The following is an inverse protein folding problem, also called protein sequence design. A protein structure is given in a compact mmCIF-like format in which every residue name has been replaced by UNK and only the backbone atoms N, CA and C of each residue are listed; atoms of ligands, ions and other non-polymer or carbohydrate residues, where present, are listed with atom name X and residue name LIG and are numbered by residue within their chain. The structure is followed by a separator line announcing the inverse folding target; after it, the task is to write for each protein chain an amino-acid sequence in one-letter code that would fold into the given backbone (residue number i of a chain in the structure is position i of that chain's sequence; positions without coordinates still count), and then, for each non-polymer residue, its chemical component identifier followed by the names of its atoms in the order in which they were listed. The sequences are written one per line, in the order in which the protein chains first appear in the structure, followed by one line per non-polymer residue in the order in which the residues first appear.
data_IF_992038831037
#
_entry.id   IF_992038831037
#
_cell.length_a   1.000
_cell.length_b   1.000
_cell.length_c   1.000
_cell.angle_alpha   90.00
_cell.angle_beta   90.00
_cell.angle_gamma   90.00
#
_symmetry.space_group_name_H-M   'P 1'
#
loop_
_entity.id
_entity.type
_entity.pdbx_description
1 polymer ?
#
# COMPACT_ATOMS: atom_id res chain seq x y z
N UNK A 1 -4.72 -38.01 -27.23
CA UNK A 1 -6.39 -36.24 -27.25
C UNK A 1 -6.65 -36.88 -25.60
N UNK A 2 -6.23 -36.18 -24.82
CA UNK A 2 -6.34 -35.92 -23.42
C UNK A 2 -7.69 -35.38 -23.09
N UNK A 3 -8.67 -36.02 -22.05
CA UNK A 3 -9.69 -35.64 -21.75
C UNK A 3 -10.09 -33.72 -21.76
N UNK A 4 -10.89 -33.88 -22.54
CA UNK A 4 -11.32 -31.71 -22.80
C UNK A 4 -12.47 -31.55 -21.42
N UNK A 5 -11.93 -31.48 -20.19
CA UNK A 5 -12.65 -31.01 -18.92
C UNK A 5 -13.15 -30.11 -18.73
N UNK A 6 -12.33 -28.89 -19.75
CA UNK A 6 -12.60 -27.52 -19.22
C UNK A 6 -14.12 -26.80 -20.04
N UNK A 7 -14.33 -26.05 -19.11
CA UNK A 7 -15.46 -24.81 -19.21
C UNK A 7 -15.20 -24.11 -20.78
N UNK A 8 -14.13 -24.06 -20.57
CA UNK A 8 -13.50 -22.73 -21.43
C UNK A 8 -12.43 -23.33 -22.53
N UNK A 9 -12.73 -23.10 -23.96
CA UNK A 9 -12.38 -23.55 -24.91
C UNK A 9 -11.61 -22.24 -26.15
N UNK A 10 -10.23 -22.55 -25.82
CA UNK A 10 -9.38 -21.42 -26.97
C UNK A 10 -10.28 -21.37 -28.94
N UNK A 11 -10.46 -20.42 -29.18
CA UNK A 11 -10.69 -20.39 -30.60
C UNK A 11 -10.10 -21.17 -31.70
N UNK A 12 -8.77 -21.36 -31.50
CA UNK A 12 -8.10 -22.40 -32.11
C UNK A 12 -8.36 -24.04 -32.06
N UNK A 13 -8.88 -24.33 -30.19
CA UNK A 13 -8.94 -25.64 -30.22
C UNK A 13 -10.67 -26.00 -30.78
N UNK A 14 -11.15 -24.98 -30.75
CA UNK A 14 -12.60 -25.02 -31.23
C UNK A 14 -12.69 -25.16 -33.05
N UNK A 15 -11.91 -24.26 -33.32
CA UNK A 15 -11.41 -25.13 -35.13
C UNK A 15 -11.62 -26.29 -35.26
N UNK A 16 -10.77 -26.77 -34.45
CA UNK A 16 -9.76 -27.75 -34.81
C UNK A 16 -10.95 -29.00 -34.45
N UNK A 17 -11.50 -28.85 -33.58
CA UNK A 17 -12.95 -29.77 -32.81
C UNK A 17 -13.77 -29.68 -34.15
N UNK A 18 -14.31 -28.14 -35.10
CA UNK A 18 -15.01 -28.45 -35.82
C UNK A 18 -14.46 -29.36 -37.17
N UNK A 19 -13.48 -29.02 -37.63
CA UNK A 19 -12.23 -29.73 -38.86
C UNK A 19 -12.59 -31.63 -38.53
N UNK A 20 -12.21 -32.04 -37.14
CA UNK A 20 -11.85 -33.02 -36.95
C UNK A 20 -13.25 -33.69 -37.11
N UNK A 21 -14.81 -33.16 -36.36
CA UNK A 21 -15.62 -33.31 -36.61
C UNK A 21 -16.32 -33.33 -38.30
N UNK A 22 -16.06 -32.85 -39.23
CA UNK A 22 -16.23 -32.14 -40.55
C UNK A 22 -15.70 -33.74 -41.53
N UNK A 23 -14.36 -33.73 -41.26
CA UNK A 23 -13.64 -35.08 -41.28
C UNK A 23 -14.37 -36.44 -41.11
N UNK A 24 -14.55 -36.55 -39.66
CA UNK A 24 -15.16 -37.57 -39.72
C UNK A 24 -16.70 -38.07 -40.15
N UNK A 25 -17.79 -36.97 -40.41
CA UNK A 25 -18.46 -36.78 -40.75
C UNK A 25 -18.43 -37.28 -42.25
N UNK A 26 -17.73 -36.65 -43.05
CA UNK A 26 -17.41 -36.95 -44.80
C UNK A 26 -16.63 -38.42 -44.94
N UNK A 27 -16.45 -38.99 -43.44
CA UNK A 27 -16.06 -40.53 -43.32
C UNK A 27 -16.94 -41.54 -43.12
N UNK A 28 -18.51 -40.84 -43.30
CA UNK A 28 -19.50 -41.83 -42.85
C UNK A 28 -20.00 -41.70 -41.28
N UNK A 29 -18.88 -41.07 -40.11
CA UNK A 29 -18.99 -41.46 -38.89
C UNK A 29 -20.01 -40.29 -38.47
N UNK A 30 -21.57 -40.56 -37.91
CA UNK A 30 -22.32 -39.65 -37.47
C UNK A 30 -21.61 -38.46 -36.83
N UNK A 31 -22.27 -37.23 -37.00
CA UNK A 31 -21.89 -36.36 -36.00
C UNK A 31 -22.07 -36.23 -34.43
N UNK A 32 -23.13 -36.90 -33.99
CA UNK A 32 -23.17 -37.60 -32.50
C UNK A 32 -22.28 -38.12 -32.00
N UNK A 33 -21.99 -39.43 -32.82
CA UNK A 33 -20.88 -40.58 -32.60
C UNK A 33 -19.61 -39.54 -32.30
N UNK A 34 -19.20 -38.66 -33.52
CA UNK A 34 -17.91 -37.55 -32.80
C UNK A 34 -18.14 -37.27 -31.91
N UNK A 35 -19.02 -36.73 -31.63
CA UNK A 35 -19.27 -35.69 -30.64
C UNK A 35 -19.31 -36.51 -28.86
N UNK A 36 -19.32 -38.11 -29.19
CA UNK A 36 -19.38 -39.29 -27.97
C UNK A 36 -17.69 -39.49 -27.71
N UNK A 37 -17.01 -39.58 -29.24
CA UNK A 37 -15.49 -39.68 -28.89
C UNK A 37 -14.81 -38.69 -28.48
N UNK A 38 -14.93 -37.47 -28.70
CA UNK A 38 -14.41 -36.06 -28.24
C UNK A 38 -15.11 -35.75 -27.02
N UNK A 39 -15.81 -36.33 -26.28
CA UNK A 39 -16.29 -35.88 -25.16
C UNK A 39 -16.81 -34.55 -25.20
N UNK A 40 -17.46 -34.44 -25.91
CA UNK A 40 -18.09 -32.86 -25.61
C UNK A 40 -19.47 -32.91 -26.09
N UNK A 41 -20.66 -32.13 -25.50
CA UNK A 41 -22.03 -32.33 -25.60
C UNK A 41 -21.83 -31.56 -27.26
N UNK A 42 -23.21 -32.00 -27.52
CA UNK A 42 -23.49 -32.05 -29.26
C UNK A 42 -24.01 -30.52 -29.30
N UNK A 43 -24.45 -30.01 -28.67
CA UNK A 43 -25.38 -29.07 -28.38
C UNK A 43 -24.20 -27.41 -28.64
N UNK A 44 -22.85 -27.96 -28.07
CA UNK A 44 -21.32 -27.19 -28.27
C UNK A 44 -21.06 -26.70 -29.26
N UNK A 45 -20.88 -28.04 -30.06
CA UNK A 45 -20.50 -27.60 -31.45
C UNK A 45 -21.56 -27.42 -32.58
N UNK A 46 -22.72 -27.68 -32.60
CA UNK A 46 -24.32 -27.24 -33.38
C UNK A 46 -23.75 -25.55 -32.97
N UNK A 47 -23.41 -24.72 -31.90
CA UNK A 47 -23.44 -23.59 -31.52
C UNK A 47 -22.44 -23.01 -32.43
N UNK A 48 -21.28 -23.22 -32.29
CA UNK A 48 -19.98 -23.02 -32.91
C UNK A 48 -19.83 -23.47 -34.66
N UNK A 49 -20.92 -24.24 -35.32
CA UNK A 49 -20.63 -24.58 -36.53
C UNK A 49 -21.52 -23.46 -37.02
N UNK A 50 -22.79 -22.72 -36.08
CA UNK A 50 -23.83 -21.82 -36.70
C UNK A 50 -22.74 -20.72 -36.65
N UNK A 51 -21.94 -20.50 -35.24
CA UNK A 51 -21.43 -19.05 -35.29
C UNK A 51 -19.98 -18.64 -36.87
N UNK A 52 -19.68 -20.03 -36.89
CA UNK A 52 -18.28 -20.10 -38.19
C UNK A 52 -19.23 -20.03 -39.35
N UNK A 53 -20.37 -20.43 -39.66
CA UNK A 53 -21.43 -19.96 -41.02
C UNK A 53 -21.51 -19.12 -41.13
N UNK A 54 -21.98 -18.36 -40.05
CA UNK A 54 -22.43 -16.73 -39.80
C UNK A 54 -20.94 -15.96 -39.94
N UNK A 55 -20.24 -16.33 -40.43
CA UNK A 55 -19.20 -15.55 -40.41
C UNK A 55 -18.44 -14.55 -39.05
N UNK A 56 -19.05 -15.17 -37.89
CA UNK A 56 -18.79 -14.97 -36.86
C UNK A 56 -17.56 -15.55 -36.06
N UNK A 57 -16.78 -14.90 -34.97
CA UNK A 57 -15.84 -15.47 -34.56
C UNK A 57 -16.07 -16.65 -33.36
N UNK A 58 -15.13 -17.70 -33.18
CA UNK A 58 -14.92 -18.42 -31.95
C UNK A 58 -14.53 -17.91 -30.58
N UNK A 59 -13.56 -17.01 -30.65
CA UNK A 59 -13.49 -16.56 -29.64
C UNK A 59 -14.79 -16.16 -28.51
N UNK A 60 -14.40 -16.71 -27.05
CA UNK A 60 -15.38 -16.63 -26.14
C UNK A 60 -15.56 -15.67 -25.58
N UNK A 61 -16.64 -14.80 -25.74
CA UNK A 61 -17.03 -13.89 -25.12
C UNK A 61 -16.61 -13.69 -23.59
N UNK A 62 -16.15 -12.81 -23.02
CA UNK A 62 -15.55 -12.57 -21.66
C UNK A 62 -17.39 -11.94 -20.89
N UNK A 63 -17.46 -13.14 -19.94
CA UNK A 63 -18.93 -12.77 -19.02
C UNK A 63 -18.59 -11.53 -18.29
N UNK A 64 -19.74 -10.33 -18.61
CA UNK A 64 -20.17 -8.94 -17.88
C UNK A 64 -20.61 -8.19 -18.72
N UNK A 65 -20.50 -6.63 -18.14
CA UNK A 65 -20.51 -6.19 -19.25
C UNK A 65 -19.76 -5.61 -20.14
N UNK A 66 -19.65 -5.35 -21.40
CA UNK A 66 -18.60 -5.16 -21.86
C UNK A 66 -17.63 -3.27 -21.29
N UNK A 67 -18.35 -3.01 -20.68
CA UNK A 67 -17.69 -1.22 -19.91
C UNK A 67 -18.51 -1.67 -18.58
N UNK A 68 -17.55 -0.98 -17.51
CA UNK A 68 -17.91 -1.24 -16.54
C UNK A 68 -18.25 0.30 -15.92
N UNK A 69 -19.44 1.14 -15.73
CA UNK A 69 -20.04 2.10 -15.68
C UNK A 69 -19.07 3.17 -14.84
N UNK A 70 -18.40 2.44 -13.94
CA UNK A 70 -17.69 3.75 -13.18
C UNK A 70 -16.30 2.80 -13.26
N UNK A 71 -15.78 2.60 -15.10
CA UNK A 71 -15.06 2.50 -15.60
C UNK A 71 -14.03 4.22 -15.56
N UNK A 72 -12.35 4.50 -15.22
CA UNK A 72 -11.60 5.36 -15.01
C UNK A 72 -11.90 6.27 -16.48
N UNK A 73 -11.89 7.35 -16.24
CA UNK A 73 -11.47 7.97 -17.45
C UNK A 73 -10.35 8.48 -17.82
N UNK A 74 -10.06 8.66 -19.41
CA UNK A 74 -8.54 8.68 -19.68
C UNK A 74 -7.79 10.20 -19.16
N UNK A 75 -8.62 11.03 -18.92
CA UNK A 75 -8.16 12.43 -18.17
C UNK A 75 -7.42 11.74 -16.58
N UNK A 76 -7.95 11.31 -15.92
CA UNK A 76 -7.88 10.48 -14.46
C UNK A 76 -6.51 9.88 -14.64
N UNK A 77 -6.80 8.66 -15.52
CA UNK A 77 -5.27 7.99 -15.76
C UNK A 77 -4.20 8.81 -16.26
N UNK A 78 -4.31 9.72 -17.33
CA UNK A 78 -3.01 11.02 -17.76
C UNK A 78 -2.57 11.55 -16.13
N UNK A 79 -3.89 12.07 -15.43
CA UNK A 79 -3.50 12.72 -14.12
C UNK A 79 -2.75 11.76 -13.03
N UNK A 80 -2.97 10.93 -12.91
CA UNK A 80 -2.11 9.85 -12.10
C UNK A 80 -0.92 9.13 -12.65
N UNK A 81 -0.75 9.26 -13.82
CA UNK A 81 0.28 8.74 -14.54
C UNK A 81 1.53 9.97 -14.46
N UNK A 82 0.76 11.46 -15.09
CA UNK A 82 2.24 12.72 -14.88
C UNK A 82 1.61 12.33 -13.40
N UNK A 83 1.71 12.72 -12.28
CA UNK A 83 1.77 12.66 -10.78
C UNK A 83 2.59 11.64 -10.11
N UNK A 84 2.64 10.57 -10.87
CA UNK A 84 3.61 9.54 -10.49
C UNK A 84 4.90 9.68 -11.29
N UNK A 85 5.39 10.25 -12.42
CA UNK A 85 6.45 10.89 -13.44
C UNK A 85 7.13 12.30 -12.46
N UNK A 86 6.84 12.27 -11.89
CA UNK A 86 6.98 13.96 -10.65
C UNK A 86 8.87 13.40 -9.84
N UNK A 87 9.32 13.96 -9.64
CA UNK A 87 10.81 13.74 -9.33
C UNK A 87 10.85 13.53 -7.80
N UNK A 88 9.95 14.93 -7.43
CA UNK A 88 9.78 15.13 -5.78
C UNK A 88 8.61 13.57 -5.17
N UNK A 89 8.53 12.65 -6.08
CA UNK A 89 7.32 11.87 -5.74
C UNK A 89 7.51 10.56 -6.14
N UNK A 90 9.13 10.24 -6.82
CA UNK A 90 9.63 9.10 -7.01
C UNK A 90 9.58 7.79 -5.71
N UNK A 91 9.68 8.58 -4.91
CA UNK A 91 10.21 7.27 -3.41
C UNK A 91 8.98 6.96 -3.04
N UNK A 92 7.50 7.81 -2.99
CA UNK A 92 5.85 7.24 -2.77
C UNK A 92 5.79 6.27 -3.49
N UNK A 93 5.20 5.31 -2.67
CA UNK A 93 4.99 4.09 -2.99
C UNK A 93 3.22 4.39 -3.44
N UNK A 94 2.89 3.52 -4.46
CA UNK A 94 1.50 3.60 -4.91
C UNK A 94 0.32 4.09 -4.07
N UNK A 95 0.20 3.71 -2.69
CA UNK A 95 -0.38 3.95 -1.62
C UNK A 95 -0.67 5.72 -1.15
N UNK A 96 0.19 5.84 -0.78
CA UNK A 96 0.80 7.22 -0.97
C UNK A 96 0.56 8.12 -1.88
N UNK A 97 0.90 7.78 -3.19
CA UNK A 97 0.99 8.35 -4.50
C UNK A 97 -0.53 8.78 -4.72
N UNK A 98 -1.46 7.90 -4.20
CA UNK A 98 -2.97 7.53 -4.62
C UNK A 98 -3.53 8.61 -3.35
N UNK A 99 -3.07 8.98 -2.68
CA UNK A 99 -3.19 9.59 -0.80
C UNK A 99 -3.01 10.96 -1.12
N UNK A 100 -1.63 11.01 -2.00
CA UNK A 100 -0.99 12.36 -2.62
C UNK A 100 -2.36 13.13 -3.84
N UNK A 101 -2.26 12.18 -4.67
CA UNK A 101 -3.73 12.40 -5.72
C UNK A 101 -5.20 13.05 -5.16
N UNK A 102 -5.69 12.40 -4.04
CA UNK A 102 -6.84 12.46 -3.48
C UNK A 102 -6.15 14.21 -2.60
N UNK A 103 -5.33 14.35 -1.72
CA UNK A 103 -5.44 15.32 -0.78
C UNK A 103 -4.95 16.48 -1.84
N UNK A 104 -4.49 16.52 -2.86
CA UNK A 104 -4.36 17.40 -4.26
C UNK A 104 -5.53 17.92 -5.16
N UNK A 105 -6.43 17.18 -4.79
CA UNK A 105 -7.92 17.02 -5.63
C UNK A 105 -7.96 16.78 -6.99
N UNK A 106 -6.94 15.78 -7.60
CA UNK A 106 -6.37 15.50 -8.57
C UNK A 106 -7.28 14.56 -9.05
N UNK A 107 -7.19 13.36 -8.29
CA UNK A 107 -7.88 12.14 -9.09
C UNK A 107 -8.10 10.99 -7.37
N UNK A 108 -9.49 10.56 -7.44
CA UNK A 108 -9.93 10.06 -6.60
C UNK A 108 -10.23 8.61 -6.98
N UNK A 109 -9.69 7.72 -6.66
CA UNK A 109 -9.03 6.22 -7.52
C UNK A 109 -8.97 5.65 -6.24
N UNK A 110 -9.37 4.27 -6.56
CA UNK A 110 -8.85 3.17 -5.36
C UNK A 110 -7.10 2.73 -5.56
N UNK A 111 -6.73 2.24 -4.03
CA UNK A 111 -5.18 2.19 -4.31
C UNK A 111 -5.27 0.71 -5.26
N UNK A 112 -5.88 -0.02 -5.54
CA UNK A 112 -5.99 -1.07 -6.88
C UNK A 112 -5.83 -0.53 -7.88
N UNK A 113 -6.57 0.32 -7.78
CA UNK A 113 -6.48 1.15 -9.67
C UNK A 113 -5.42 1.57 -9.79
N UNK A 114 -5.15 2.57 -8.85
CA UNK A 114 -3.62 3.10 -8.54
C UNK A 114 -2.54 2.40 -9.28
N UNK A 115 -2.28 1.05 -8.65
CA UNK A 115 -1.09 0.16 -9.16
C UNK A 115 -1.55 -0.33 -10.24
N UNK A 116 -2.47 -0.75 -10.82
CA UNK A 116 -2.62 -1.11 -12.46
C UNK A 116 -2.70 -0.08 -13.60
N UNK A 117 -2.76 1.18 -12.79
CA UNK A 117 -2.40 2.33 -13.51
C UNK A 117 -1.23 2.26 -13.56
N UNK A 118 -0.32 2.24 -12.81
CA UNK A 118 1.27 2.05 -12.95
C UNK A 118 2.09 1.29 -13.69
N UNK A 119 1.35 0.14 -13.39
CA UNK A 119 1.72 -1.45 -13.93
C UNK A 119 1.52 -1.39 -15.26
N UNK A 120 0.04 -0.95 -15.38
CA UNK A 120 -0.14 -0.87 -17.01
C UNK A 120 0.96 0.14 -17.91
N UNK A 121 1.21 1.53 -16.91
CA UNK A 121 2.15 2.37 -17.66
C UNK A 121 3.56 1.69 -17.51
N UNK A 122 3.92 0.70 -16.90
CA UNK A 122 5.95 0.29 -16.66
C UNK A 122 5.92 1.00 -15.73
N UNK A 123 5.68 1.75 -14.83
CA UNK A 123 6.19 3.00 -13.56
C UNK A 123 5.76 1.93 -12.20
N UNK A 124 6.03 0.70 -12.64
CA UNK A 124 6.42 0.25 -11.13
C UNK A 124 7.79 -0.25 -11.10
N UNK A 125 8.56 0.14 -10.48
CA UNK A 125 9.22 -0.32 -9.96
C UNK A 125 9.98 -1.23 -9.47
N UNK A 126 10.30 -2.69 -9.12
CA UNK A 126 10.96 -3.51 -8.35
C UNK A 126 11.71 -2.72 -7.16
N UNK A 127 10.94 -2.51 -5.87
CA UNK A 127 11.20 -2.12 -4.57
C UNK A 127 12.44 -3.60 -3.90
N UNK A 128 13.31 -3.31 -3.73
CA UNK A 128 14.29 -3.86 -3.48
C UNK A 128 13.81 -5.04 -2.01
N UNK A 129 14.21 -5.94 -1.89
CA UNK A 129 13.80 -6.98 -1.08
C UNK A 129 12.38 -7.24 -0.23
N UNK A 130 11.55 -7.94 -0.73
CA UNK A 130 10.29 -8.76 -0.03
C UNK A 130 10.92 -8.99 1.31
N UNK A 131 10.59 -8.16 2.42
CA UNK A 131 10.53 -8.81 3.63
C UNK A 131 10.22 -9.54 3.99
N UNK A 132 10.21 -11.17 4.01
CA UNK A 132 9.91 -12.83 4.42
C UNK A 132 9.74 -12.41 5.89
N UNK A 133 8.22 -11.93 6.00
CA UNK A 133 7.48 -11.89 7.27
C UNK A 133 7.74 -13.80 7.84
N UNK A 134 8.30 -14.27 8.28
CA UNK A 134 8.84 -15.47 8.95
C UNK A 134 8.27 -15.64 10.16
N UNK A 135 7.17 -16.23 10.63
CA UNK A 135 7.18 -16.43 11.93
C UNK A 135 5.42 -16.46 12.75
N UNK A 136 5.08 -17.04 13.81
CA UNK A 136 3.22 -17.41 14.01
C UNK A 136 4.05 -15.78 15.18
N UNK A 137 3.45 -14.38 15.18
CA UNK A 137 3.48 -13.29 15.96
C UNK A 137 2.62 -13.93 16.98
N UNK A 138 3.16 -13.99 18.24
CA UNK A 138 2.32 -13.40 19.59
C UNK A 138 1.82 -12.24 19.52
N UNK A 139 0.24 -12.24 19.84
CA UNK A 139 -0.78 -10.67 19.97
C UNK A 139 0.01 -10.08 20.95
N UNK A 140 0.41 -8.56 19.81
CA UNK A 140 1.00 -7.93 21.47
C UNK A 140 -0.22 -7.27 22.30
N UNK A 141 0.32 -7.01 23.47
CA UNK A 141 -0.43 -6.26 24.57
C UNK A 141 -1.32 -5.28 24.04
N UNK A 142 -2.25 -5.26 23.50
CA UNK A 142 -2.76 -3.98 22.76
C UNK A 142 -3.68 -3.31 24.17
N UNK A 143 -3.81 -2.15 24.25
CA UNK A 143 -4.98 -1.17 24.73
C UNK A 143 -5.83 -0.77 23.36
N UNK A 144 -6.88 -0.65 23.34
CA UNK A 144 -7.66 0.18 22.62
C UNK A 144 -7.41 1.51 22.77
N UNK A 145 -6.61 2.21 22.25
CA UNK A 145 -6.49 3.50 22.15
C UNK A 145 -7.60 4.08 21.35
N UNK A 146 -7.82 5.42 22.06
CA UNK A 146 -9.27 6.21 21.39
C UNK A 146 -8.57 7.51 21.30
N UNK A 147 -7.52 8.03 21.56
CA UNK A 147 -7.05 9.50 21.32
C UNK A 147 -5.20 9.13 21.87
N UNK A 148 -4.77 10.33 21.71
CA UNK A 148 -3.14 10.61 21.66
C UNK A 148 -2.82 11.40 23.14
N UNK A 149 -1.85 10.62 23.49
CA UNK A 149 -0.92 10.76 24.44
C UNK A 149 -1.90 9.86 25.72
N UNK A 150 -2.61 8.95 25.49
CA UNK A 150 -2.76 7.91 26.05
C UNK A 150 -2.15 7.07 26.44
N UNK A 151 -0.83 6.10 25.95
CA UNK A 151 0.53 5.57 25.16
C UNK A 151 1.01 5.86 24.51
N UNK A 152 2.87 6.08 25.49
CA UNK A 152 3.98 6.01 24.69
C UNK A 152 4.88 4.94 25.01
N UNK A 153 5.65 4.91 23.60
CA UNK A 153 6.57 3.96 23.24
C UNK A 153 7.42 4.47 23.34
N UNK A 154 8.87 4.00 24.14
CA UNK A 154 10.09 4.61 23.56
C UNK A 154 11.38 3.23 23.42
N UNK A 155 12.21 3.66 23.02
CA UNK A 155 13.64 2.52 22.70
C UNK A 155 14.60 3.86 22.28
N UNK A 156 16.33 2.96 22.54
CA UNK A 156 17.21 3.40 21.85
C UNK A 156 17.39 2.51 20.37
N UNK A 157 17.68 3.09 19.52
CA UNK A 157 18.40 2.71 18.20
C UNK A 157 20.46 3.13 17.86
N UNK A 158 21.07 1.94 17.58
CA UNK A 158 22.52 2.59 17.10
C UNK A 158 22.35 3.04 16.48
N UNK A 159 23.05 4.14 15.92
CA UNK A 159 24.20 5.20 15.12
C UNK A 159 25.23 4.84 14.29
N UNK A 160 25.76 4.32 13.45
CA UNK A 160 26.63 4.14 13.14
C UNK A 160 27.77 4.65 13.02
N UNK A 161 29.37 5.36 13.44
CA UNK A 161 30.18 5.95 12.86
C UNK A 161 31.34 5.80 12.05
N UNK A 162 32.11 6.39 11.45
CA UNK A 162 33.21 5.92 10.75
C UNK A 162 33.79 5.28 11.49
N UNK A 163 34.15 5.25 12.74
CA UNK A 163 35.00 4.83 13.88
C UNK A 163 34.04 2.96 14.22
N UNK A 164 35.16 2.24 13.95
CA UNK A 164 34.74 0.61 14.43
C UNK A 164 34.47 1.02 15.75
N UNK A 165 33.11 0.13 16.30
CA UNK A 165 32.84 -0.12 17.63
C UNK A 165 32.37 1.60 18.17
N UNK A 166 32.59 2.21 18.09
CA UNK A 166 31.80 3.07 18.49
C UNK A 166 30.53 4.21 17.87
N UNK A 167 29.66 4.30 18.40
CA UNK A 167 28.12 4.61 18.19
C UNK A 167 27.46 5.62 18.54
N UNK A 168 26.82 6.61 17.92
CA UNK A 168 25.80 7.64 18.79
C UNK A 168 24.67 6.79 19.05
N UNK A 169 23.82 7.02 20.23
CA UNK A 169 22.51 6.76 20.31
C UNK A 169 21.45 7.61 20.20
N UNK A 170 20.15 6.90 19.35
CA UNK A 170 19.45 7.64 19.26
C UNK A 170 18.22 6.99 19.92
N UNK A 171 17.82 8.38 20.75
CA UNK A 171 16.58 7.94 21.78
C UNK A 171 15.26 8.30 21.25
N UNK A 172 14.07 7.94 21.29
CA UNK A 172 13.26 8.04 20.87
C UNK A 172 11.50 7.77 21.72
N UNK A 173 10.35 8.79 21.90
CA UNK A 173 9.72 8.77 22.20
C UNK A 173 8.86 8.68 21.33
N UNK A 174 7.68 7.95 20.73
CA UNK A 174 6.53 7.82 20.04
C UNK A 174 5.24 7.50 20.75
N UNK A 175 4.19 8.33 19.91
CA UNK A 175 3.01 8.08 20.58
C UNK A 175 1.95 6.80 20.20
N UNK A 176 1.38 5.93 20.40
CA UNK A 176 1.36 5.12 20.15
C UNK A 176 0.02 4.88 19.30
N UNK A 177 -0.88 6.03 19.69
CA UNK A 177 -2.13 5.94 18.63
C UNK A 177 -1.87 6.92 17.27
N UNK A 178 -1.30 8.41 17.75
CA UNK A 178 -1.18 8.85 16.69
C UNK A 178 0.45 8.80 15.93
N UNK A 179 1.19 7.45 15.99
CA UNK A 179 2.81 7.39 15.14
C UNK A 179 3.41 8.38 15.49
N UNK A 180 2.99 9.84 16.24
CA UNK A 180 3.90 10.76 16.04
C UNK A 180 5.38 10.41 17.28
N UNK A 181 6.09 11.28 16.75
CA UNK A 181 7.49 11.57 16.97
C UNK A 181 7.41 12.40 17.99
N UNK A 182 7.34 12.05 19.78
CA UNK A 182 7.14 13.21 20.35
C UNK A 182 8.75 13.69 21.05
N UNK A 183 9.33 12.90 21.02
CA UNK A 183 10.84 13.44 20.87
C UNK A 183 11.90 12.74 20.78
N UNK A 184 12.99 13.44 20.33
CA UNK A 184 14.12 12.59 20.12
C UNK A 184 15.04 13.37 20.98
N UNK A 185 16.31 12.29 21.11
CA UNK A 185 17.70 12.59 21.36
C UNK A 185 18.88 12.18 20.86
N UNK A 186 20.15 12.84 20.46
CA UNK A 186 21.38 12.17 20.14
C UNK A 186 22.19 12.23 21.12
N UNK A 187 23.08 10.95 21.75
CA UNK A 187 23.72 11.35 22.27
C UNK A 187 24.67 10.47 22.33
N UNK A 188 26.48 10.90 22.45
CA UNK A 188 27.26 9.63 23.03
C UNK A 188 27.59 8.75 23.81
N UNK A 189 26.15 8.39 24.77
CA UNK A 189 26.00 7.70 25.89
C UNK A 189 25.07 7.39 25.91
N UNK A 190 25.16 6.13 26.34
CA UNK A 190 23.53 5.30 26.22
C UNK A 190 23.20 5.07 28.07
N UNK A 191 23.09 5.93 28.84
CA UNK A 191 23.26 6.03 29.85
C UNK A 191 21.80 6.66 30.82
N UNK A 192 21.52 6.68 32.19
CA UNK A 192 20.17 6.66 32.52
C UNK A 192 19.70 8.34 32.24
N UNK A 193 20.51 9.00 32.34
CA UNK A 193 20.38 10.43 32.63
C UNK A 193 20.16 11.54 31.06
N UNK A 194 20.79 10.54 29.85
CA UNK A 194 20.00 11.06 28.65
C UNK A 194 18.58 9.87 28.59
N UNK A 195 18.29 8.85 29.41
CA UNK A 195 17.10 8.42 29.16
C UNK A 195 15.65 9.34 29.59
N UNK A 196 16.08 10.32 30.90
CA UNK A 196 15.78 11.26 31.73
C UNK A 196 15.32 12.13 31.00
N UNK A 197 16.48 12.90 30.54
CA UNK A 197 16.82 14.01 29.58
C UNK A 197 15.07 14.09 28.52
N UNK A 198 15.15 12.48 27.50
CA UNK A 198 14.20 12.27 26.89
C UNK A 198 13.22 12.39 27.23
N UNK A 199 12.43 11.90 28.23
CA UNK A 199 11.12 11.59 28.87
C UNK A 199 11.01 12.88 29.36
N UNK A 200 12.06 13.86 30.19
CA UNK A 200 11.51 15.19 30.84
C UNK A 200 11.19 16.18 29.33
N UNK A 201 12.04 16.09 28.21
CA UNK A 201 11.69 16.58 26.50
C UNK A 201 10.42 16.20 25.98
N UNK A 202 9.58 15.15 26.48
CA UNK A 202 8.76 14.37 25.44
C UNK A 202 7.25 15.01 26.61
N UNK A 203 7.34 15.19 28.08
CA UNK A 203 6.60 15.50 28.89
C UNK A 203 6.34 17.95 28.34
N UNK A 204 7.48 17.95 28.30
CA UNK A 204 7.49 19.39 28.00
C UNK A 204 6.55 19.66 27.31
N UNK A 205 7.04 18.55 25.83
CA UNK A 205 6.38 18.84 24.63
C UNK A 205 5.23 18.83 24.00
N UNK A 206 4.37 17.56 25.19
CA UNK A 206 2.70 16.93 24.95
C UNK A 206 2.38 18.33 26.47
N UNK A 207 3.37 19.13 27.45
CA UNK A 207 2.70 19.62 28.17
C UNK A 207 2.02 18.44 29.46
N UNK A 208 2.51 17.70 29.60
CA UNK A 208 2.08 16.24 30.35
C UNK A 208 1.71 17.00 31.66
N UNK A 209 2.57 17.60 32.26
CA UNK A 209 2.36 18.26 33.86
C UNK A 209 0.99 19.06 33.92
N UNK A 210 0.53 19.49 32.98
CA UNK A 210 -0.55 19.92 32.65
C UNK A 210 -2.28 19.35 32.69
N UNK A 211 -1.93 18.29 32.92
CA UNK A 211 -2.68 16.90 32.08
C UNK A 211 -3.13 16.42 34.01
N UNK A 212 -4.57 15.78 34.28
CA UNK A 212 -5.00 15.62 35.16
C UNK A 212 -4.13 14.03 34.97
N UNK A 213 -3.79 13.67 36.18
CA UNK A 213 -3.10 12.70 36.30
C UNK A 213 -3.30 11.51 35.82
N UNK A 214 -4.77 11.26 36.18
CA UNK A 214 -5.69 9.82 35.38
C UNK A 214 -5.56 9.99 33.42
N UNK A 215 -4.93 11.00 33.12
CA UNK A 215 -4.91 11.47 31.63
C UNK A 215 -3.62 11.24 31.53
N UNK A 216 -2.42 11.29 31.85
CA UNK A 216 -1.20 11.51 31.73
C UNK A 216 -1.08 10.21 31.38
N UNK A 217 0.29 10.11 30.04
CA UNK A 217 0.53 8.85 28.97
C UNK A 217 0.89 7.38 29.96
N UNK A 218 0.74 6.31 29.73
CA UNK A 218 1.29 5.69 30.06
C UNK A 218 2.75 5.15 29.17
N UNK A 219 3.53 4.58 29.64
CA UNK A 219 4.80 4.36 29.44
C UNK A 219 4.96 3.10 28.84
N UNK A 220 5.31 2.04 27.77
CA UNK A 220 5.89 0.89 27.56
C UNK A 220 6.93 0.99 27.09
N UNK A 221 8.10 0.23 27.81
CA UNK A 221 9.26 -0.02 27.21
C UNK A 221 9.81 -1.61 27.16
N UNK A 222 11.09 -1.71 26.77
CA UNK A 222 12.07 -2.90 27.16
C UNK A 222 12.27 -3.37 28.13
N UNK A 223 12.86 -4.17 28.36
CA UNK A 223 13.77 -4.52 29.90
C UNK A 223 15.19 -4.28 29.62
N UNK A 224 15.53 -3.02 29.20
CA UNK A 224 16.98 -2.71 29.19
C UNK A 224 17.24 -2.10 30.49
N UNK A 225 18.40 -2.04 30.62
CA UNK A 225 19.06 -1.70 31.78
C UNK A 225 19.05 0.17 32.45
N UNK A 226 19.33 0.57 31.48
CA UNK A 226 18.45 2.12 31.11
C UNK A 226 17.22 2.27 31.37
N UNK A 227 16.09 1.33 30.64
CA UNK A 227 14.59 1.88 31.10
C UNK A 227 14.66 0.93 32.67
N UNK A 228 15.00 0.24 33.39
CA UNK A 228 14.89 0.07 34.99
C UNK A 228 15.84 0.92 36.10
N UNK A 229 16.23 1.72 35.82
CA UNK A 229 17.40 2.49 35.70
C UNK A 229 16.60 3.43 36.73
N UNK A 230 16.97 3.74 38.15
CA UNK A 230 16.61 4.43 39.51
C UNK A 230 16.30 5.99 39.02
N UNK A 231 16.66 6.76 38.19
CA UNK A 231 16.71 7.74 37.65
C UNK A 231 15.73 8.07 36.59
N UNK A 232 14.75 6.62 35.94
CA UNK A 232 14.09 6.71 34.79
C UNK A 232 12.88 6.55 35.57
N UNK A 233 13.40 5.41 36.79
CA UNK A 233 12.04 5.48 37.11
C UNK A 233 11.16 6.16 38.07
N UNK A 234 11.96 7.10 38.81
CA UNK A 234 11.79 8.47 39.47
C UNK A 234 11.09 9.17 39.00
N UNK A 235 11.66 9.46 37.73
CA UNK A 235 10.61 10.48 36.44
C UNK A 235 9.10 10.04 36.63
N UNK A 236 8.52 8.38 36.66
CA UNK A 236 7.53 8.12 36.15
C UNK A 236 6.97 8.25 37.18
N UNK A 237 7.38 7.84 38.45
CA UNK A 237 7.28 7.78 40.18
C UNK A 237 6.38 9.60 40.05
N UNK A 238 7.57 10.08 40.00
CA UNK A 238 7.40 11.99 40.55
C UNK A 238 6.40 12.83 39.55
N UNK A 239 6.14 12.38 38.58
CA UNK A 239 5.06 12.51 37.53
C UNK A 239 3.68 11.50 37.31
N UNK A 240 3.64 10.75 37.90
CA UNK A 240 2.55 9.85 38.39
C UNK A 240 2.54 9.18 36.96
N UNK A 241 3.03 8.42 36.23
CA UNK A 241 2.86 8.51 35.38
C UNK A 241 3.34 6.53 35.14
N UNK A 242 2.35 5.58 34.74
CA UNK A 242 2.10 4.38 34.74
C UNK A 242 3.58 3.66 33.70
N UNK A 243 4.43 3.50 33.89
CA UNK A 243 5.64 2.37 33.31
C UNK A 243 5.23 1.09 33.05
N UNK A 244 4.87 0.58 32.12
CA UNK A 244 4.64 -0.86 31.50
C UNK A 244 6.03 -1.49 31.02
N UNK A 245 6.04 -2.85 30.75
CA UNK A 245 7.22 -3.37 30.53
C UNK A 245 7.19 -4.50 29.81
N UNK A 246 7.08 -4.75 28.32
CA UNK A 246 7.43 -5.75 27.75
C UNK A 246 7.30 -6.79 28.26
N UNK A 247 6.78 -8.05 27.93
CA UNK A 247 6.81 -9.11 28.22
C UNK A 247 8.37 -9.80 27.89
N UNK A 248 9.13 -10.55 28.78
CA UNK A 248 10.02 -11.14 28.71
C UNK A 248 10.01 -12.05 27.03
N UNK A 249 11.29 -11.64 26.31
CA UNK A 249 11.34 -12.64 24.96
C UNK A 249 10.24 -12.60 24.17
N UNK A 250 9.40 -11.51 23.97
CA UNK A 250 8.25 -11.18 23.34
C UNK A 250 8.48 -9.55 22.63
N UNK A 251 9.55 -10.23 21.48
CA UNK A 251 9.82 -8.58 20.69
C UNK A 251 8.71 -7.71 20.45
N UNK A 252 6.96 -8.46 19.89
CA UNK A 252 6.03 -8.19 19.59
C UNK A 252 5.18 -7.23 20.79
N UNK A 253 6.02 -6.73 22.13
CA UNK A 253 5.42 -5.95 22.74
C UNK A 253 5.73 -4.58 22.47
N UNK A 254 6.92 -3.98 21.99
CA UNK A 254 7.18 -2.81 21.13
C UNK A 254 7.69 -2.86 19.88
N UNK A 255 6.19 -3.15 19.04
CA UNK A 255 6.13 -3.18 17.63
C UNK A 255 6.23 -1.56 16.91
N UNK A 256 5.91 -0.79 17.22
CA UNK A 256 5.62 0.39 16.73
C UNK A 256 6.96 1.22 17.23
N UNK A 257 7.60 0.96 17.82
CA UNK A 257 9.09 1.90 17.71
C UNK A 257 10.25 1.43 17.15
N UNK A 258 10.17 -0.05 16.84
CA UNK A 258 10.45 -1.03 16.29
C UNK A 258 10.61 -1.04 14.68
N UNK A 259 8.95 -0.45 14.38
CA UNK A 259 9.10 -0.23 13.20
C UNK A 259 8.98 0.94 12.38
N UNK A 260 9.54 1.73 13.77
CA UNK A 260 9.53 3.19 13.33
C UNK A 260 11.60 3.61 13.22
N UNK A 261 12.39 2.62 13.62
CA UNK A 261 13.53 2.65 13.59
C UNK A 261 13.60 2.17 12.38
N UNK A 262 12.74 0.45 11.93
CA UNK A 262 12.90 0.57 10.58
C UNK A 262 12.77 1.42 9.12
N UNK A 263 11.71 2.08 9.45
CA UNK A 263 11.29 2.93 8.43
C UNK A 263 12.57 3.92 8.34
N UNK A 264 12.97 4.82 9.80
CA UNK A 264 13.95 5.58 9.43
C UNK A 264 15.45 5.03 9.10
N UNK A 265 15.54 3.78 9.38
CA UNK A 265 16.95 3.31 8.20
C UNK A 265 16.97 2.76 6.65
N UNK A 266 14.95 2.84 6.45
CA UNK A 266 15.01 2.63 5.06
C UNK A 266 14.95 3.85 4.92
N UNK A 267 15.22 5.04 4.72
CA UNK A 267 15.11 6.43 4.45
C UNK A 267 15.94 6.54 3.43
N UNK A 268 15.87 6.85 2.07
CA UNK A 268 16.95 7.18 1.08
C UNK A 268 17.75 7.89 1.36
N UNK A 269 17.55 9.13 2.40
CA UNK A 269 18.74 10.22 3.09
C UNK A 269 19.45 9.37 4.11
N UNK A 270 19.10 8.03 4.41
CA UNK A 270 19.48 8.24 6.08
C UNK A 270 20.78 7.51 5.60
N UNK A 271 22.16 8.38 6.83
CA UNK A 271 23.28 8.40 6.10
C UNK A 271 23.65 6.73 6.84
N UNK A 272 24.34 6.02 5.89
CA UNK A 272 25.11 4.90 6.65
C UNK A 272 26.07 5.09 7.72
N UNK A 273 26.65 6.38 8.28
CA UNK A 273 27.53 6.67 9.01
C UNK A 273 27.25 8.00 9.06
N UNK A 274 27.31 8.50 10.77
CA UNK A 274 27.23 9.85 10.88
C UNK A 274 28.55 10.22 11.48
N UNK A 275 29.24 11.09 10.86
CA UNK A 275 30.20 11.94 11.45
C UNK A 275 30.90 11.91 12.92
N UNK A 276 29.17 12.74 13.50
CA UNK A 276 29.30 13.06 14.70
C UNK A 276 28.08 13.48 15.01
N UNK A 277 27.46 14.06 16.34
CA UNK A 277 26.71 14.26 17.12
C UNK A 277 25.56 15.30 16.17
N UNK A 278 26.47 16.14 15.90
CA UNK A 278 25.57 17.84 14.96
C UNK A 278 25.35 16.71 13.83
N UNK A 279 25.90 16.17 13.05
CA UNK A 279 26.05 15.34 11.85
C UNK A 279 24.42 14.78 11.51
N UNK A 280 24.23 14.06 13.02
CA UNK A 280 22.92 13.19 13.43
C UNK A 280 21.55 14.29 13.70
N UNK A 281 22.15 15.26 14.81
CA UNK A 281 21.50 15.97 14.79
C UNK A 281 20.69 16.90 13.74
N UNK A 282 21.02 17.14 13.00
CA UNK A 282 20.62 17.58 11.19
C UNK A 282 20.17 16.88 10.81
N UNK A 283 20.00 15.63 10.64
CA UNK A 283 19.59 14.47 10.08
C UNK A 283 17.89 14.81 10.69
N UNK A 284 18.04 14.35 11.80
CA UNK A 284 16.54 13.59 12.32
C UNK A 284 15.81 15.16 12.44
N UNK A 285 16.56 16.55 12.73
CA UNK A 285 15.79 17.82 12.99
C UNK A 285 14.84 18.21 11.29
N UNK A 286 15.64 17.43 10.37
CA UNK A 286 14.62 17.53 8.92
C UNK A 286 14.00 16.23 8.92
N UNK A 287 14.36 15.36 9.55
CA UNK A 287 13.68 14.13 9.19
C UNK A 287 12.29 13.58 10.41
N UNK A 288 12.58 14.02 11.15
CA UNK A 288 11.19 14.05 12.56
C UNK A 288 10.41 15.34 11.89
N UNK A 289 10.55 16.47 11.73
CA UNK A 289 9.35 17.50 11.17
C UNK A 289 8.75 16.55 9.73
N UNK A 290 9.12 16.07 9.20
CA UNK A 290 9.12 15.80 7.62
C UNK A 290 7.84 14.53 8.21
N UNK A 291 8.08 13.55 8.82
CA UNK A 291 7.70 12.43 8.91
C UNK A 291 6.48 12.90 10.61
N UNK A 292 6.40 13.60 10.85
CA UNK A 292 5.41 14.22 11.49
C UNK A 292 4.21 14.71 11.02
N UNK A 293 5.11 15.89 9.53
CA UNK A 293 3.98 16.36 9.23
C UNK A 293 3.68 16.27 7.72
N UNK A 294 4.25 15.45 6.87
CA UNK A 294 4.00 15.27 5.70
C UNK A 294 3.91 13.55 5.14
N UNK A 295 4.83 12.66 5.87
CA UNK A 295 4.80 11.07 6.03
C UNK A 295 3.10 10.98 5.93
N UNK A 296 2.53 10.07 5.15
CA UNK A 296 1.62 9.33 5.11
C UNK A 296 1.93 8.05 5.76
N UNK A 297 1.31 7.92 7.17
CA UNK A 297 1.40 6.73 7.43
C UNK A 297 0.32 5.15 7.74
N UNK A 298 0.74 4.78 6.92
CA UNK A 298 -0.18 3.35 6.50
C UNK A 298 -1.00 2.99 7.66
N UNK A 299 -0.88 2.28 9.07
CA UNK A 299 -1.13 1.85 10.20
C UNK A 299 -2.05 3.15 11.08
N UNK A 300 -2.27 4.39 10.44
CA UNK A 300 -3.12 5.12 10.45
C UNK A 300 -4.03 6.10 9.63
N UNK A 301 -4.45 5.19 8.54
CA UNK A 301 -5.44 5.17 7.16
C UNK A 301 -4.60 6.46 6.64
N UNK A 302 -3.53 6.49 6.67
CA UNK A 302 -2.31 7.42 5.52
C UNK A 302 -2.99 8.76 5.65
N UNK A 303 -3.12 8.97 7.05
CA UNK A 303 -2.95 10.74 7.51
C UNK A 303 -1.66 10.85 8.45
N UNK A 304 -1.17 12.01 8.16
CA UNK A 304 0.22 12.08 8.95
C UNK A 304 -0.05 12.07 10.34
N UNK A 305 1.10 11.95 11.17
CA UNK A 305 1.13 11.29 12.63
C UNK A 305 0.66 12.90 13.42
N UNK A 306 0.65 13.97 12.74
CA UNK A 306 0.69 15.14 13.19
C UNK A 306 -1.41 15.40 13.07
N UNK A 307 -1.67 15.20 11.73
CA UNK A 307 -3.21 15.19 11.82
C UNK A 307 -4.11 14.27 12.76
N UNK A 308 -3.19 12.71 12.93
CA UNK A 308 -3.99 12.18 13.81
C UNK A 308 -3.81 12.36 15.41
N UNK A 309 -2.45 12.77 15.84
CA UNK A 309 -2.44 13.33 16.77
C UNK A 309 -3.31 14.37 17.09
N UNK A 310 -3.42 15.53 16.23
CA UNK A 310 -4.50 16.90 16.17
C UNK A 310 -6.15 16.10 16.03
N UNK A 311 -6.57 14.72 15.83
CA UNK A 311 -8.10 14.16 15.74
C UNK A 311 -8.32 15.13 14.36
N UNK A 312 -7.64 15.13 13.92
CA UNK A 312 -8.13 15.82 12.37
C UNK A 312 -8.52 14.21 11.65
N UNK A 313 -7.62 12.83 11.83
CA UNK A 313 -8.03 11.81 11.27
C UNK A 313 -9.51 11.02 11.18
N UNK A 314 -10.26 11.47 11.76
CA UNK A 314 -11.82 11.43 11.37
C UNK A 314 -12.14 12.33 10.29
N UNK A 315 -12.40 13.16 10.13
CA UNK A 315 -12.63 14.17 9.28
C UNK A 315 -12.24 14.03 7.88
N UNK A 316 -10.65 14.07 7.97
CA UNK A 316 -9.86 13.62 6.72
C UNK A 316 -10.62 12.33 5.93
N UNK A 317 -10.71 11.05 6.67
CA UNK A 317 -11.11 10.06 6.12
C UNK A 317 -12.63 10.34 5.39
N UNK A 318 -13.24 10.83 6.57
CA UNK A 318 -14.74 10.84 5.61
C UNK A 318 -14.75 11.83 4.41
N UNK A 319 -13.92 13.08 4.38
CA UNK A 319 -14.02 13.83 3.12
C UNK A 319 -13.50 13.19 2.05
N UNK A 320 -12.29 12.06 2.25
CA UNK A 320 -11.67 11.24 1.17
C UNK A 320 -12.76 10.59 0.26
N UNK A 321 -13.48 10.06 1.80
CA UNK A 321 -14.62 9.27 1.29
C UNK A 321 -15.90 9.32 0.35
N UNK A 322 -16.16 10.60 0.48
CA UNK A 322 -16.78 11.97 0.04
C UNK A 322 -16.71 11.78 -1.28
N UNK A 323 -15.63 12.55 -1.67
CA UNK A 323 -14.62 12.30 -2.71
C UNK A 323 -15.15 11.38 -3.57
N UNK A 324 -14.13 10.42 -3.04
CA UNK A 324 -14.45 9.18 -3.99
C UNK A 324 -15.55 8.71 -4.39
N UNK A 325 -16.06 9.22 -3.56
CA UNK A 325 -17.87 8.40 -3.87
C UNK A 325 -18.46 9.27 -4.80
N UNK A 326 -18.21 10.79 -4.60
CA UNK A 326 -18.73 11.82 -5.98
C UNK A 326 -18.20 11.60 -6.78
N UNK A 327 -16.71 11.33 -6.95
CA UNK A 327 -16.38 11.22 -8.25
C UNK A 327 -16.79 9.93 -9.07
N UNK A 328 -16.80 8.72 -8.20
CA UNK A 328 -17.73 7.55 -9.16
C UNK A 328 -19.07 7.65 -9.66
N UNK A 329 -19.89 8.41 -9.01
CA UNK A 329 -20.77 8.60 -9.80
C UNK A 329 -20.86 9.80 -10.79
N UNK A 330 -19.76 10.98 -10.90
CA UNK A 330 -19.85 11.57 -12.38
C UNK A 330 -19.15 10.46 -13.64
N UNK A 331 -18.30 9.39 -12.88
CA UNK A 331 -17.84 8.32 -13.70
C UNK A 331 -18.85 7.84 -14.66
N UNK A 332 -19.58 7.53 -13.88
CA UNK A 332 -21.17 6.34 -13.88
C UNK A 332 -21.61 7.60 -14.70
N UNK A 333 -22.43 8.56 -14.75
CA UNK A 333 -22.78 9.67 -15.82
C UNK A 333 -21.95 9.84 -17.04
N UNK A 334 -20.84 9.88 -17.06
CA UNK A 334 -19.39 10.31 -17.94
C UNK A 334 -19.83 8.82 -18.90
N UNK A 335 -19.77 8.16 -18.66
CA UNK A 335 -19.37 6.60 -18.96
C UNK A 335 -21.04 5.90 -19.09
N UNK A 336 -22.00 6.07 -19.22
CA UNK A 336 -23.52 5.97 -19.85
C UNK A 336 -23.76 7.15 -21.09
N UNK A 337 -23.33 8.36 -20.91
CA UNK A 337 -23.52 8.83 -22.29
C UNK A 337 -23.16 8.87 -23.26
N UNK A 338 -21.78 8.17 -23.28
CA UNK A 338 -21.20 7.50 -24.27
C UNK A 338 -21.56 6.77 -25.21
N UNK A 339 -22.29 6.65 -26.70
CA UNK A 339 -22.82 5.87 -27.21
C UNK A 339 -22.40 4.35 -26.95
N UNK A 340 -23.14 3.43 -26.58
CA UNK A 340 -22.74 2.14 -26.52
C UNK A 340 -22.17 1.75 -27.71
N UNK A 341 -21.34 0.46 -27.89
CA UNK A 341 -20.62 0.05 -29.10
C UNK A 341 -22.24 -0.69 -29.23
N UNK A 342 -22.82 -0.96 -29.48
CA UNK A 342 -24.01 -1.96 -30.24
C UNK A 342 -23.42 -1.88 -31.84
N UNK A 343 -23.20 -0.73 -32.13
CA UNK A 343 -22.95 -0.73 -33.92
C UNK A 343 -21.33 -1.14 -34.68
N UNK A 344 -20.33 -1.43 -33.65
CA UNK A 344 -19.26 -1.09 -34.05
C UNK A 344 -18.69 -3.16 -34.17
N UNK A 345 -19.28 -3.87 -33.82
CA UNK A 345 -18.69 -5.18 -34.01
C UNK A 345 -18.00 -5.49 -35.56
N UNK A 346 -18.98 -4.70 -36.61
CA UNK A 346 -18.38 -5.00 -37.66
C UNK A 346 -17.66 -3.81 -38.78
N UNK A 347 -16.88 -2.99 -38.09
CA UNK A 347 -16.29 -1.97 -38.93
C UNK A 347 -14.38 -1.85 -38.19
N UNK A 348 -14.42 -1.95 -36.84
CA UNK A 348 -12.90 -2.09 -36.68
C UNK A 348 -11.88 -2.86 -36.69
N UNK A 349 -12.35 -4.14 -37.61
CA UNK A 349 -11.13 -4.98 -38.34
C UNK A 349 -10.52 -4.53 -39.67
N UNK A 350 -11.82 -3.81 -40.11
CA UNK A 350 -10.73 -3.49 -41.44
C UNK A 350 -10.23 -1.99 -41.43
N UNK A 351 -10.02 -1.28 -40.18
CA UNK A 351 -8.99 0.09 -40.48
C UNK A 351 -7.92 -0.38 -39.67
N UNK A 352 -7.76 -0.84 -39.02
CA UNK A 352 -6.53 -1.38 -38.25
C UNK A 352 -4.78 -2.19 -39.29
N UNK A 353 -5.80 -2.71 -40.19
CA UNK A 353 -4.92 -3.76 -41.18
C UNK A 353 -4.19 -2.05 -42.25
N UNK A 354 -5.03 -1.35 -42.29
CA UNK A 354 -4.74 -0.56 -43.50
C UNK A 354 -3.78 0.24 -43.32
N UNK A 355 -4.19 1.23 -41.94
CA UNK A 355 -3.27 2.09 -41.51
C UNK A 355 -1.55 1.38 -40.82
N UNK A 356 -1.87 0.21 -41.14
CA UNK A 356 -0.11 0.02 -40.32
C UNK A 356 0.23 -0.44 -42.17
N UNK A 357 -0.35 -0.76 -42.64
CA UNK A 357 0.65 -1.02 -44.70
C UNK A 357 0.77 0.20 -45.11
N UNK A 358 0.68 1.89 -44.69
CA UNK A 358 0.86 2.73 -45.22
C UNK A 358 2.60 3.31 -44.48
N UNK A 359 2.84 3.27 -43.38
CA UNK A 359 3.81 3.70 -43.03
C UNK A 359 5.17 3.31 -42.76
N UNK A 360 5.61 2.11 -43.74
CA UNK A 360 6.76 1.35 -43.83
C UNK A 360 6.77 1.17 -45.64
N UNK A 361 6.95 2.08 -46.04
CA UNK A 361 8.37 1.84 -47.55
C UNK A 361 8.21 3.58 -47.46
N UNK A 362 10.14 3.77 -47.99
CA UNK A 362 10.70 5.09 -47.63
C UNK A 362 10.21 6.67 -48.29
#
# INVERSE_FOLDING_TARGET
VGQITGEWLGAETKMEMLDLIGDSTGQGVSCRRSCELLMIHRSRILRWQQMHRDGGTLVNDTPGPEQALHRLLPEERSAMVALACREDLADLSHRELTVTAWDKGLVYISFSTTYRVLRDSGLMGMRGNERRHNGSSVAPIRKDLTGPNQRWCWDISYLMTPVKGHYLYLFMVLDEYSRKIVHWRISWWMNASEAKALLEGAMANENVLNMPEDQRPEIINDRGRQMKARPVRQVFEDHKMPQLFARPRTPNDNPFIESMFSTVKTDPEFPDRFRDDVHAEAYFGVYVPWYNNEHYHSGIDYVTPHQAHTGQRAAIIEERQRNIHKQRLKRQEVNRQKPGLTETRTKSINNSVQETLCSVIP
#
